data_IF_651336724834
#
_entry.id   IF_651336724834
#
_cell.length_a   1.000
_cell.length_b   1.000
_cell.length_c   1.000
_cell.angle_alpha   90.00
_cell.angle_beta   90.00
_cell.angle_gamma   90.00
#
_symmetry.space_group_name_H-M   'P 1'
#
loop_
_entity.id
_entity.type
_entity.pdbx_description
1 polymer ?
#
# COMPACT_ATOMS: atom_id res chain seq x y z
N UNK A 1 -4.06 -22.25 -23.34
CA UNK A 1 -5.43 -20.90 -22.77
C UNK A 1 -4.50 -20.50 -21.92
N UNK A 2 -3.95 -19.30 -22.30
CA UNK A 2 -3.27 -18.03 -21.86
C UNK A 2 -4.07 -17.89 -20.49
N UNK A 3 -3.48 -18.33 -19.27
CA UNK A 3 -3.88 -17.54 -18.54
C UNK A 3 -3.26 -15.72 -18.49
N UNK A 4 -3.79 -14.59 -18.91
CA UNK A 4 -3.23 -13.41 -18.61
C UNK A 4 -2.37 -13.56 -17.43
N UNK A 5 -1.11 -13.17 -17.90
CA UNK A 5 0.03 -12.48 -16.62
C UNK A 5 -0.46 -11.34 -16.38
N UNK A 6 -1.41 -11.32 -15.23
CA UNK A 6 -1.30 -9.74 -14.44
C UNK A 6 -0.61 -9.41 -14.15
N UNK A 7 0.37 -8.37 -15.08
CA UNK A 7 1.52 -8.14 -14.75
C UNK A 7 1.55 -7.18 -13.61
N UNK A 8 2.12 -7.18 -12.32
CA UNK A 8 2.00 -7.05 -10.86
C UNK A 8 2.22 -5.37 -10.70
N UNK A 9 1.32 -4.36 -11.72
CA UNK A 9 2.10 -3.32 -11.60
C UNK A 9 0.95 -2.04 -10.57
N UNK A 10 0.37 -3.50 -9.60
CA UNK A 10 -0.36 -2.38 -8.73
C UNK A 10 0.40 -1.08 -7.82
N UNK A 11 1.93 -1.36 -8.06
CA UNK A 11 2.56 -0.53 -7.04
C UNK A 11 2.51 0.92 -8.36
N UNK A 12 3.11 0.59 -9.22
CA UNK A 12 2.37 1.84 -10.61
C UNK A 12 1.70 2.52 -10.64
N UNK A 13 0.60 1.39 -10.44
CA UNK A 13 -1.03 1.99 -10.28
C UNK A 13 -1.34 3.00 -8.83
N UNK A 14 -0.71 2.33 -7.80
CA UNK A 14 -0.75 3.27 -6.43
C UNK A 14 0.33 4.51 -6.67
N UNK A 15 1.64 4.24 -7.15
CA UNK A 15 2.18 5.93 -6.99
C UNK A 15 1.28 6.64 -8.21
N UNK A 16 0.84 6.40 -9.39
CA UNK A 16 0.13 7.34 -9.69
C UNK A 16 -1.44 8.19 -9.34
N UNK A 17 -1.73 7.22 -9.13
CA UNK A 17 -3.38 7.66 -7.98
C UNK A 17 -3.07 8.37 -6.76
N UNK A 18 -1.91 8.04 -6.16
CA UNK A 18 -1.75 9.00 -4.80
C UNK A 18 -1.24 10.34 -4.86
N UNK A 19 -0.40 10.45 -6.10
CA UNK A 19 0.67 11.12 -7.01
C UNK A 19 -0.84 12.44 -7.34
N UNK A 20 -1.32 11.80 -7.56
CA UNK A 20 -3.01 12.48 -8.21
C UNK A 20 -3.42 12.85 -7.89
N UNK A 21 -3.92 12.08 -6.62
CA UNK A 21 -4.76 12.71 -5.13
C UNK A 21 -3.89 13.92 -4.46
N UNK A 22 -2.97 13.79 -4.21
CA UNK A 22 -1.66 14.62 -3.45
C UNK A 22 -2.10 15.80 -3.86
N UNK A 23 -1.63 15.91 -5.21
CA UNK A 23 -2.04 17.14 -6.26
C UNK A 23 -3.18 17.57 -6.47
N UNK A 24 -4.33 17.10 -6.54
CA UNK A 24 -5.36 17.60 -6.42
C UNK A 24 -5.82 18.20 -5.28
N UNK A 25 -5.64 17.50 -4.44
CA UNK A 25 -5.91 18.03 -2.67
C UNK A 25 -5.22 19.52 -2.38
N UNK A 26 -3.98 19.43 -3.17
CA UNK A 26 -3.54 20.30 -2.79
C UNK A 26 -3.34 21.79 -3.90
N UNK A 27 -4.03 21.62 -4.81
CA UNK A 27 -4.41 22.67 -6.03
C UNK A 27 -3.18 22.87 -6.68
N UNK A 28 -2.05 21.79 -7.20
CA UNK A 28 -1.32 22.08 -7.93
C UNK A 28 -1.77 21.79 -9.43
N UNK A 29 -1.41 22.27 -10.19
CA UNK A 29 -1.52 21.74 -11.52
C UNK A 29 0.09 21.66 -11.44
N UNK A 30 0.40 20.03 -12.53
CA UNK A 30 1.91 19.79 -12.79
C UNK A 30 1.32 18.62 -13.64
N UNK A 31 2.30 18.04 -14.04
CA UNK A 31 2.73 16.53 -14.61
C UNK A 31 2.20 16.06 -13.56
N UNK A 32 1.39 14.59 -14.09
CA UNK A 32 0.95 13.68 -13.04
C UNK A 32 1.74 12.02 -14.08
N UNK A 33 2.53 11.32 -14.09
CA UNK A 33 3.04 9.97 -14.53
C UNK A 33 2.21 9.20 -14.60
N UNK A 34 1.66 8.60 -15.91
CA UNK A 34 1.13 7.41 -16.05
C UNK A 34 1.15 6.08 -15.41
N UNK A 35 0.66 5.20 -15.27
CA UNK A 35 1.45 3.94 -14.90
C UNK A 35 2.25 3.20 -16.01
N UNK A 36 2.29 3.37 -16.75
CA UNK A 36 3.32 2.88 -17.88
C UNK A 36 4.28 3.60 -18.03
N UNK A 37 4.44 4.82 -17.55
CA UNK A 37 5.88 5.88 -17.31
C UNK A 37 6.28 5.58 -15.90
N UNK A 38 5.81 5.18 -14.76
CA UNK A 38 6.89 4.35 -13.55
C UNK A 38 7.18 2.89 -14.01
N UNK A 39 6.22 2.31 -14.18
CA UNK A 39 6.99 1.19 -15.41
C UNK A 39 8.09 1.00 -15.99
N UNK A 40 8.14 1.80 -17.28
CA UNK A 40 9.44 2.42 -17.70
C UNK A 40 10.54 2.99 -17.41
N UNK A 41 10.10 3.88 -16.03
CA UNK A 41 10.63 5.12 -15.68
C UNK A 41 11.58 4.36 -14.65
N UNK A 42 11.66 3.16 -13.61
CA UNK A 42 11.86 3.23 -12.40
C UNK A 42 12.82 1.77 -13.43
N UNK A 43 13.95 1.93 -12.68
CA UNK A 43 15.04 1.26 -13.41
C UNK A 43 14.86 -0.13 -13.04
N UNK A 44 15.03 -1.24 -13.84
CA UNK A 44 14.60 -2.18 -14.15
C UNK A 44 15.60 -3.00 -13.19
N UNK A 45 16.52 -3.11 -12.77
CA UNK A 45 16.98 -3.97 -11.36
C UNK A 45 16.32 -3.48 -10.23
N UNK A 46 15.68 -2.85 -9.61
CA UNK A 46 14.85 -2.77 -8.67
C UNK A 46 13.36 -3.95 -9.14
N UNK A 47 12.80 -4.14 -10.26
CA UNK A 47 11.69 -4.66 -10.77
C UNK A 47 12.27 -6.11 -10.93
N UNK A 48 11.28 -6.74 -9.61
CA UNK A 48 11.67 -8.06 -9.70
C UNK A 48 10.58 -8.71 -10.77
N UNK A 49 11.16 -9.54 -11.51
CA UNK A 49 10.85 -10.27 -12.65
C UNK A 49 9.11 -11.01 -12.72
N UNK A 50 8.39 -10.43 -12.97
CA UNK A 50 6.70 -10.64 -12.86
C UNK A 50 6.45 -10.37 -11.35
N UNK A 51 6.67 -9.49 -11.04
CA UNK A 51 6.51 -8.90 -9.65
C UNK A 51 6.22 -7.71 -8.64
N UNK A 52 6.95 -6.75 -9.61
CA UNK A 52 7.15 -5.35 -9.64
C UNK A 52 8.38 -4.97 -8.72
N UNK A 53 7.88 -3.75 -7.68
CA UNK A 53 8.84 -3.45 -6.83
C UNK A 53 9.02 -4.14 -5.52
N UNK A 54 10.25 -4.56 -5.09
CA UNK A 54 10.31 -4.67 -3.26
C UNK A 54 10.28 -3.68 -2.58
N UNK A 55 10.50 -2.25 -2.65
CA UNK A 55 10.11 -1.70 -1.77
C UNK A 55 9.96 -0.08 -2.90
N UNK A 56 9.01 0.90 -1.99
CA UNK A 56 8.63 1.89 -2.99
C UNK A 56 9.95 3.02 -2.57
N UNK A 57 10.90 2.73 -2.02
CA UNK A 57 12.22 3.89 -1.87
C UNK A 57 12.72 3.29 -3.67
N UNK A 58 12.67 2.66 -4.19
CA UNK A 58 13.01 2.24 -5.36
C UNK A 58 12.09 2.92 -6.56
N UNK A 59 11.02 3.71 -6.36
CA UNK A 59 10.60 4.51 -7.27
C UNK A 59 11.07 5.73 -7.03
N UNK A 60 11.98 6.15 -5.58
CA UNK A 60 12.07 7.78 -5.22
C UNK A 60 13.08 8.53 -6.36
N UNK A 61 14.08 8.02 -6.64
CA UNK A 61 14.75 8.61 -7.76
C UNK A 61 13.83 8.98 -9.09
N UNK A 62 13.09 8.15 -9.26
CA UNK A 62 11.95 8.41 -10.47
C UNK A 62 11.11 9.42 -10.32
N UNK A 63 10.33 9.40 -9.15
CA UNK A 63 9.66 10.56 -7.94
C UNK A 63 10.43 11.29 -8.02
N UNK A 64 11.97 11.66 -8.13
CA UNK A 64 12.26 13.51 -8.16
C UNK A 64 12.10 14.22 -9.35
N UNK A 65 11.42 13.67 -10.72
CA UNK A 65 11.25 14.49 -11.56
C UNK A 65 9.94 15.16 -11.30
N UNK A 66 9.13 14.25 -10.40
CA UNK A 66 7.69 15.01 -10.07
C UNK A 66 7.37 15.76 -8.82
N UNK A 67 8.00 15.23 -7.75
CA UNK A 67 7.91 15.86 -7.01
C UNK A 67 9.70 16.12 -5.77
N UNK A 68 9.20 17.24 -4.91
CA UNK A 68 10.63 17.45 -4.28
C UNK A 68 11.18 16.47 -3.51
N UNK A 69 10.46 15.99 -2.73
CA UNK A 69 10.47 14.50 -2.18
C UNK A 69 9.11 13.40 -1.77
N UNK A 70 9.70 12.21 -1.60
CA UNK A 70 9.39 11.10 -1.87
C UNK A 70 9.19 10.53 -0.54
N UNK A 71 8.53 10.43 0.64
CA UNK A 71 8.23 9.81 2.25
C UNK A 71 8.02 8.67 2.12
N UNK A 72 8.75 7.59 2.53
CA UNK A 72 8.46 6.40 2.54
C UNK A 72 8.29 5.83 4.24
N UNK A 73 7.56 5.49 4.80
CA UNK A 73 7.06 5.41 6.28
C UNK A 73 7.39 3.82 6.29
N UNK A 74 8.46 3.14 6.79
CA UNK A 74 8.81 1.50 7.34
C UNK A 74 8.08 0.98 8.44
N UNK A 75 6.82 0.32 8.99
CA UNK A 75 7.05 -0.33 9.70
C UNK A 75 7.94 -1.40 10.56
N UNK A 76 8.74 -1.15 11.37
CA UNK A 76 9.81 -2.27 11.72
C UNK A 76 9.00 -3.56 12.66
N UNK A 77 9.58 -4.70 12.28
CA UNK A 77 9.12 -6.24 12.89
C UNK A 77 9.48 -5.97 14.04
N UNK A 78 10.50 -5.97 14.97
CA UNK A 78 10.90 -5.90 15.73
C UNK A 78 10.84 -5.07 17.18
N UNK A 79 10.39 -3.91 17.21
CA UNK A 79 10.93 -2.73 18.38
C UNK A 79 9.83 -2.90 19.12
N UNK A 80 8.89 -3.70 19.79
CA UNK A 80 7.82 -4.04 20.58
C UNK A 80 6.03 -3.03 20.30
N UNK A 81 5.15 -3.03 21.37
CA UNK A 81 4.02 -2.66 21.08
C UNK A 81 3.84 -1.29 21.38
N UNK A 82 4.54 -0.39 21.74
CA UNK A 82 4.59 0.70 21.62
C UNK A 82 5.05 1.32 20.25
N UNK A 83 6.19 0.91 19.96
CA UNK A 83 6.70 1.41 18.27
C UNK A 83 5.23 0.89 17.07
N UNK A 84 4.58 -0.47 17.83
CA UNK A 84 3.63 -0.35 16.47
C UNK A 84 2.67 0.52 16.97
N UNK A 85 1.74 1.05 17.90
CA UNK A 85 0.95 1.90 18.34
C UNK A 85 0.98 3.49 17.69
N UNK A 86 2.59 3.65 17.94
CA UNK A 86 3.31 5.54 17.11
C UNK A 86 3.33 4.98 15.41
N UNK A 87 3.52 4.00 15.07
CA UNK A 87 3.10 3.78 13.43
C UNK A 87 2.42 3.81 12.96
N UNK A 88 0.88 2.83 13.83
CA UNK A 88 -0.40 3.24 13.63
C UNK A 88 -1.06 4.75 13.75
N UNK A 89 -0.71 5.18 14.99
CA UNK A 89 -0.70 6.70 14.82
C UNK A 89 -0.31 8.11 14.08
N UNK A 90 0.99 7.22 13.21
CA UNK A 90 1.22 8.51 12.24
C UNK A 90 0.98 8.25 10.92
N UNK A 91 0.54 6.70 10.89
CA UNK A 91 -0.50 6.97 9.79
C UNK A 91 -1.87 7.34 9.62
N UNK A 92 -2.52 7.05 10.75
CA UNK A 92 -3.66 7.45 10.80
C UNK A 92 -3.73 9.48 10.96
N UNK A 93 -2.33 9.79 11.58
CA UNK A 93 -2.72 11.44 11.53
C UNK A 93 -2.35 11.75 9.90
N UNK A 94 -1.23 10.97 9.08
CA UNK A 94 -1.05 11.24 7.30
C UNK A 94 -2.21 11.04 6.97
N UNK A 95 -2.92 10.11 7.40
CA UNK A 95 -4.28 9.53 6.33
C UNK A 95 -5.48 10.95 6.67
N UNK A 96 -5.63 11.28 7.40
CA UNK A 96 -6.79 12.80 8.10
C UNK A 96 -5.88 13.66 6.97
N UNK A 97 -4.79 13.77 6.69
CA UNK A 97 -4.30 15.06 5.87
C UNK A 97 -4.16 14.72 4.43
N UNK A 98 -3.53 13.60 3.81
CA UNK A 98 -4.02 13.17 2.76
C UNK A 98 -4.19 11.90 2.29
N UNK A 99 -4.17 11.32 1.29
CA UNK A 99 -4.35 10.34 1.12
C UNK A 99 -2.98 9.44 0.75
N UNK A 100 -2.95 8.49 1.54
CA UNK A 100 -1.78 7.53 2.16
C UNK A 100 -2.00 6.30 1.35
N UNK A 101 -0.84 5.92 0.53
CA UNK A 101 -1.07 4.68 -0.09
C UNK A 101 0.19 3.72 0.55
N UNK A 102 -0.32 2.78 0.94
CA UNK A 102 0.18 1.60 1.69
C UNK A 102 0.23 0.25 1.37
N UNK A 103 1.49 -0.48 1.44
CA UNK A 103 1.34 -1.77 1.08
C UNK A 103 1.12 -2.76 2.26
N UNK A 104 -0.09 -3.88 1.66
CA UNK A 104 -0.36 -4.78 2.46
C UNK A 104 0.36 -6.42 1.71
N UNK A 105 0.19 -7.45 2.83
CA UNK A 105 0.66 -8.71 2.46
C UNK A 105 -0.68 -9.06 2.28
N UNK A 106 -1.08 -9.92 1.30
CA UNK A 106 -2.32 -10.60 0.46
C UNK A 106 -2.15 -11.96 1.07
N UNK A 107 -2.62 -11.95 2.46
CA UNK A 107 -2.78 -13.61 2.82
C UNK A 107 -3.96 -14.22 2.14
N UNK A 108 -3.97 -15.62 2.54
CA UNK A 108 -5.16 -16.79 1.42
C UNK A 108 -6.80 -15.83 2.30
N UNK A 109 -7.15 -15.78 3.21
CA UNK A 109 -8.51 -14.69 3.73
C UNK A 109 -8.41 -13.68 3.90
N UNK A 110 -7.57 -12.65 3.08
CA UNK A 110 -7.84 -11.78 2.07
C UNK A 110 -8.31 -11.64 1.03
N UNK A 111 -8.05 -12.90 0.27
CA UNK A 111 -8.16 -13.05 -1.29
C UNK A 111 -9.83 -13.64 -1.37
N UNK A 112 -10.13 -14.45 -0.11
CA UNK A 112 -11.43 -14.84 0.05
C UNK A 112 -12.82 -13.67 0.51
N UNK A 113 -11.74 -12.71 1.07
CA UNK A 113 -12.87 -11.08 1.50
C UNK A 113 -13.39 -10.93 0.59
N UNK A 114 -15.04 -11.32 1.13
CA UNK A 114 -16.19 -10.16 0.23
C UNK A 114 -16.55 -8.79 0.14
N UNK A 115 -15.38 -8.03 0.90
CA UNK A 115 -15.85 -6.63 0.77
C UNK A 115 -16.63 -6.12 1.80
N UNK A 116 -16.88 -6.79 3.22
CA UNK A 116 -18.20 -6.82 3.58
C UNK A 116 -18.11 -6.50 5.38
N UNK A 117 -17.79 -5.51 5.58
CA UNK A 117 -17.05 -5.51 6.95
C UNK A 117 -15.80 -5.01 7.29
N UNK A 118 -15.33 -5.25 8.64
CA UNK A 118 -14.01 -4.95 8.58
C UNK A 118 -13.09 -6.29 8.45
N UNK A 119 -12.00 -6.21 7.76
CA UNK A 119 -11.58 -7.41 7.60
C UNK A 119 -10.33 -7.79 8.56
N UNK A 120 -10.20 -9.16 8.37
CA UNK A 120 -9.53 -9.45 9.70
C UNK A 120 -8.68 -10.71 9.57
N UNK A 121 -7.31 -10.84 9.27
CA UNK A 121 -6.38 -12.08 9.16
C UNK A 121 -7.03 -13.04 10.41
N UNK A 122 -6.95 -14.56 9.96
CA UNK A 122 -7.43 -15.38 10.75
C UNK A 122 -6.30 -15.99 11.29
N UNK A 123 -6.16 -16.60 12.39
CA UNK A 123 -4.86 -17.91 13.54
C UNK A 123 -4.40 -18.63 12.34
N UNK A 124 -5.06 -18.67 11.32
CA UNK A 124 -4.02 -19.82 10.44
C UNK A 124 -3.10 -18.34 9.54
N UNK A 125 -3.80 -17.60 9.03
CA UNK A 125 -2.81 -15.98 8.31
C UNK A 125 -1.65 -15.88 9.14
N UNK A 126 -2.60 -15.68 10.48
CA UNK A 126 -1.15 -15.28 11.47
C UNK A 126 0.12 -16.13 11.72
N UNK A 127 -0.52 -17.49 11.91
CA UNK A 127 0.66 -18.58 11.62
C UNK A 127 1.58 -18.42 10.36
N UNK A 128 0.98 -18.74 9.33
CA UNK A 128 1.53 -19.04 7.67
C UNK A 128 2.58 -17.63 7.60
N UNK A 129 2.15 -16.19 8.28
CA UNK A 129 3.16 -15.09 7.93
C UNK A 129 4.30 -15.45 8.78
N UNK A 130 4.40 -16.25 9.63
CA UNK A 130 5.72 -16.56 10.57
C UNK A 130 6.85 -18.17 9.21
N UNK A 131 6.46 -18.06 8.46
CA UNK A 131 7.23 -19.22 7.47
C UNK A 131 6.90 -18.93 6.21
N UNK A 132 6.03 -17.44 5.57
CA UNK A 132 5.70 -18.39 4.22
C UNK A 132 6.36 -16.27 3.87
N UNK A 133 6.43 -16.07 2.70
CA UNK A 133 6.37 -14.66 2.17
C UNK A 133 5.28 -14.76 1.21
N UNK A 134 4.42 -13.68 1.48
CA UNK A 134 2.59 -13.69 0.57
C UNK A 134 3.29 -12.43 -0.51
N UNK A 135 2.50 -12.31 -1.26
CA UNK A 135 2.57 -11.10 -2.35
C UNK A 135 1.96 -10.24 -1.53
N UNK A 136 2.59 -8.97 -2.41
CA UNK A 136 2.57 -7.60 -1.67
C UNK A 136 1.18 -7.21 -2.29
N UNK A 137 -0.10 -6.49 -2.22
CA UNK A 137 -0.81 -5.36 -2.65
C UNK A 137 -0.83 -4.33 -2.38
N UNK A 138 -1.17 -2.91 -3.15
CA UNK A 138 -1.17 -1.50 -3.00
C UNK A 138 -2.65 -1.09 -2.45
N UNK A 139 -2.87 -0.35 -1.64
CA UNK A 139 -4.08 0.21 -1.02
C UNK A 139 -3.71 1.66 -1.03
N UNK A 140 -5.25 2.30 -0.28
CA UNK A 140 -5.23 3.65 -0.70
C UNK A 140 -5.66 3.93 0.93
N UNK A 141 -5.65 4.31 1.96
CA UNK A 141 -5.92 4.89 3.04
C UNK A 141 -6.61 6.55 2.99
N UNK A 142 -8.10 6.09 2.70
CA UNK A 142 -8.76 7.91 2.61
C UNK A 142 -9.40 8.50 3.95
N UNK A 143 -9.32 7.88 4.69
CA UNK A 143 -9.69 7.70 5.96
C UNK A 143 -10.27 6.76 7.24
N UNK A 144 -10.41 7.18 8.71
CA UNK A 144 -10.24 6.15 9.80
C UNK A 144 -11.36 6.26 10.23
N UNK A 145 -12.12 4.79 10.73
CA UNK A 145 -12.92 5.17 11.38
C UNK A 145 -12.95 3.85 12.36
N UNK A 146 -13.90 4.13 13.65
CA UNK A 146 -13.93 3.13 15.35
C UNK A 146 -15.45 2.50 14.91
N UNK A 147 -15.46 1.31 14.45
CA UNK A 147 -16.49 0.14 14.43
C UNK A 147 -16.88 -0.20 15.67
N UNK A 148 -17.64 -0.04 16.33
CA UNK A 148 -18.26 -0.75 17.58
C UNK A 148 -19.43 -1.39 17.55
N UNK A 149 -18.58 -3.24 17.65
CA UNK A 149 -19.23 -4.37 17.17
C UNK A 149 -20.01 -4.43 18.31
N UNK A 150 -19.72 -3.89 19.56
CA UNK A 150 -21.29 -4.77 20.64
C UNK A 150 -22.13 -3.68 20.41
N UNK A 151 -22.65 -2.63 19.44
CA UNK A 151 -24.03 -2.31 19.03
C UNK A 151 -24.53 -3.09 18.21
N UNK A 152 -23.87 -3.42 17.21
CA UNK A 152 -24.73 -4.53 16.20
C UNK A 152 -24.83 -6.17 16.48
N UNK A 153 -24.60 -6.82 17.52
CA UNK A 153 -24.99 -8.02 17.84
C UNK A 153 -24.12 -9.23 16.90
N UNK A 154 -22.74 -8.83 16.18
CA UNK A 154 -22.56 -9.86 15.55
C UNK A 154 -21.23 -10.06 16.26
N UNK A 155 -21.40 -11.32 16.68
CA UNK A 155 -20.02 -12.45 17.24
C UNK A 155 -19.93 -13.15 16.09
#
# INVERSE_FOLDING_TARGET
MLRGVVTSDCWAIGLNRGHSASFKQAGIVGPIPTSDEFVEGVDASFQVSGEGICSFKHAATFMQNYCKEMIVYIRLRSEGVALFEDFERTLIDISSEVPVMVTVECVPSFQSFNGQGIYRPNDIDCYLRTFEKFPIHCLFLTGSDIVNFNKYGLY
#
